data_IF_036101529195
#
_entry.id   IF_036101529195
#
_cell.length_a   1.000
_cell.length_b   1.000
_cell.length_c   1.000
_cell.angle_alpha   90.00
_cell.angle_beta   90.00
_cell.angle_gamma   90.00
#
_symmetry.space_group_name_H-M   'P 1'
#
loop_
_entity.id
_entity.type
_entity.pdbx_description
1 polymer ?
#
# COMPACT_ATOMS: atom_id res chain seq x y z
N UNK A 1 -0.30 16.47 -25.65
CA UNK A 1 0.04 17.77 -25.10
C UNK A 1 0.16 18.04 -23.68
N UNK A 2 -0.98 17.58 -22.46
CA UNK A 2 -0.24 17.22 -21.12
C UNK A 2 0.88 16.69 -20.96
N UNK A 3 1.42 15.28 -21.24
CA UNK A 3 1.95 15.22 -20.82
C UNK A 3 3.78 15.85 -21.58
N UNK A 4 3.41 16.02 -21.94
CA UNK A 4 4.85 17.44 -22.41
C UNK A 4 4.47 18.13 -21.64
N UNK A 5 3.57 19.17 -21.04
CA UNK A 5 3.72 20.36 -20.34
C UNK A 5 3.95 19.83 -18.94
N UNK A 6 3.43 18.65 -18.46
CA UNK A 6 4.15 18.12 -17.30
C UNK A 6 5.54 17.62 -17.20
N UNK A 7 6.05 16.89 -18.82
CA UNK A 7 7.70 16.33 -18.49
C UNK A 7 8.36 18.30 -18.30
N UNK A 8 8.16 19.25 -19.25
CA UNK A 8 8.44 20.46 -19.35
C UNK A 8 8.66 21.22 -17.58
N UNK A 9 7.81 20.97 -17.37
CA UNK A 9 7.37 21.51 -15.48
C UNK A 9 8.59 20.84 -14.37
N UNK A 10 8.37 19.34 -15.04
CA UNK A 10 9.38 18.48 -14.25
C UNK A 10 10.98 19.09 -14.36
N UNK A 11 11.20 18.71 -15.89
CA UNK A 11 12.73 19.62 -15.77
C UNK A 11 13.23 21.04 -15.62
N UNK A 12 11.83 21.83 -14.94
CA UNK A 12 12.40 23.05 -14.22
C UNK A 12 12.44 23.10 -13.02
N UNK A 13 12.23 21.42 -12.30
CA UNK A 13 12.65 21.33 -10.59
C UNK A 13 13.89 21.60 -10.41
N UNK A 14 14.59 22.14 -9.79
CA UNK A 14 16.41 22.48 -9.08
C UNK A 14 16.09 23.00 -8.04
N UNK A 15 17.02 22.96 -7.09
CA UNK A 15 17.33 23.76 -5.81
C UNK A 15 17.12 24.87 -5.95
N UNK A 16 17.04 26.11 -6.93
CA UNK A 16 16.51 27.36 -6.95
C UNK A 16 15.48 27.91 -7.70
N UNK A 17 14.68 26.58 -7.70
CA UNK A 17 13.18 26.83 -8.05
C UNK A 17 12.84 25.64 -7.64
N UNK A 18 12.37 25.61 -6.91
CA UNK A 18 11.51 23.81 -6.10
C UNK A 18 9.97 24.55 -6.06
N UNK A 19 9.56 25.61 -6.26
CA UNK A 19 8.28 25.52 -6.65
C UNK A 19 7.28 25.28 -7.77
N UNK A 20 8.25 24.51 -9.11
CA UNK A 20 7.86 23.62 -10.19
C UNK A 20 7.52 22.89 -9.63
N UNK A 21 8.06 21.99 -8.66
CA UNK A 21 7.10 20.63 -7.86
C UNK A 21 5.78 20.90 -8.04
N UNK A 22 5.28 22.17 -7.51
CA UNK A 22 3.46 22.32 -7.42
C UNK A 22 2.43 22.62 -8.78
N UNK A 23 3.84 23.36 -9.71
CA UNK A 23 3.30 23.56 -10.95
C UNK A 23 3.27 22.10 -11.48
N UNK A 24 3.72 21.50 -11.90
CA UNK A 24 3.78 19.55 -12.45
C UNK A 24 2.59 19.02 -11.84
N UNK A 25 2.45 19.46 -10.18
CA UNK A 25 1.39 18.71 -9.66
C UNK A 25 0.29 18.81 -10.06
N UNK A 26 0.15 20.49 -10.46
CA UNK A 26 -1.04 20.74 -10.70
C UNK A 26 -1.34 20.10 -12.00
N UNK A 27 -0.52 20.30 -13.46
CA UNK A 27 -0.85 20.03 -14.29
C UNK A 27 -1.09 18.39 -14.28
N UNK A 28 -0.40 17.32 -13.26
CA UNK A 28 -0.87 15.91 -13.40
C UNK A 28 -2.10 15.87 -13.37
N UNK A 29 -2.52 16.39 -11.82
CA UNK A 29 -4.09 16.83 -11.54
C UNK A 29 -5.10 17.09 -12.23
N UNK A 30 -4.50 18.18 -12.85
CA UNK A 30 -5.96 18.45 -14.51
C UNK A 30 -5.88 16.86 -15.22
N UNK A 31 -4.72 16.59 -15.79
CA UNK A 31 -4.76 15.65 -16.46
C UNK A 31 -5.41 14.08 -16.23
N UNK A 32 -5.43 14.16 -14.77
CA UNK A 32 -5.94 13.15 -13.85
C UNK A 32 -7.71 13.23 -13.75
N UNK A 33 -7.85 14.54 -13.21
CA UNK A 33 -9.48 15.13 -13.45
C UNK A 33 -9.91 14.75 -14.80
N UNK A 34 -9.74 15.34 -15.48
CA UNK A 34 -10.24 14.38 -17.32
C UNK A 34 -10.30 13.03 -17.46
N UNK A 35 -9.21 12.48 -17.26
CA UNK A 35 -9.36 10.91 -17.43
C UNK A 35 -10.23 10.03 -16.53
N UNK A 36 -10.43 10.56 -15.18
CA UNK A 36 -11.10 9.95 -14.08
C UNK A 36 -12.61 10.36 -14.71
N UNK A 37 -12.56 11.67 -14.53
CA UNK A 37 -14.26 12.20 -15.30
C UNK A 37 -14.72 11.41 -16.64
N UNK A 38 -14.24 11.36 -17.51
CA UNK A 38 -14.47 10.71 -18.66
C UNK A 38 -14.47 8.89 -18.15
N UNK A 39 -13.62 8.43 -17.52
CA UNK A 39 -14.06 6.72 -16.97
C UNK A 39 -15.33 6.63 -16.31
N UNK A 40 -15.59 7.58 -15.11
CA UNK A 40 -17.03 8.01 -14.51
C UNK A 40 -18.39 8.11 -15.17
N UNK A 41 -18.03 9.04 -16.17
CA UNK A 41 -18.90 9.31 -17.03
C UNK A 41 -19.63 10.45 -16.59
N UNK A 42 -18.99 11.27 -15.73
CA UNK A 42 -19.27 12.42 -15.70
C UNK A 42 -19.44 13.70 -16.06
N UNK A 43 -18.57 13.44 -16.80
CA UNK A 43 -18.09 15.05 -17.75
C UNK A 43 -17.02 16.13 -17.58
N UNK A 44 -16.94 16.96 -18.14
CA UNK A 44 -15.84 17.93 -18.02
C UNK A 44 -15.51 18.58 -17.01
N UNK A 45 -16.54 19.01 -16.09
CA UNK A 45 -17.10 20.17 -15.23
C UNK A 45 -16.38 20.09 -14.06
N UNK A 46 -16.61 18.96 -13.13
CA UNK A 46 -16.21 18.83 -11.83
C UNK A 46 -16.31 17.79 -11.12
N UNK A 47 -14.19 17.60 -11.15
CA UNK A 47 -14.13 16.07 -11.36
C UNK A 47 -14.60 15.58 -9.81
N UNK A 48 -15.12 16.36 -8.47
CA UNK A 48 -15.19 15.75 -7.09
C UNK A 48 -17.15 15.35 -7.07
N UNK A 49 -17.40 16.06 -8.06
CA UNK A 49 -19.09 16.34 -8.06
C UNK A 49 -19.92 14.98 -8.04
N UNK A 50 -19.58 13.42 -8.12
CA UNK A 50 -20.12 12.22 -7.73
C UNK A 50 -19.59 11.39 -7.08
N UNK A 51 -19.48 11.60 -5.73
CA UNK A 51 -18.57 10.02 -5.28
C UNK A 51 -19.42 8.90 -5.35
N UNK A 52 -20.74 8.89 -5.29
CA UNK A 52 -21.45 7.51 -5.00
C UNK A 52 -22.02 7.02 -6.95
N UNK A 53 -21.52 7.58 -7.99
CA UNK A 53 -20.82 7.21 -8.91
C UNK A 53 -19.40 6.50 -8.98
N UNK A 54 -18.37 7.24 -8.23
CA UNK A 54 -17.16 6.80 -7.53
C UNK A 54 -17.49 5.01 -7.34
N UNK A 55 -18.33 5.18 -5.97
CA UNK A 55 -18.29 3.91 -5.56
C UNK A 55 -18.99 2.69 -6.43
N UNK A 56 -19.91 3.09 -7.06
CA UNK A 56 -21.26 2.90 -8.18
C UNK A 56 -20.07 1.67 -9.27
N UNK A 57 -19.50 2.51 -9.54
CA UNK A 57 -18.43 2.29 -10.82
C UNK A 57 -17.17 0.80 -10.21
N UNK A 58 -16.58 1.65 -8.97
CA UNK A 58 -15.51 0.71 -8.45
C UNK A 58 -15.79 -0.51 -7.57
N UNK A 59 -17.69 -0.23 -7.93
CA UNK A 59 -18.26 -1.89 -7.38
C UNK A 59 -18.49 -2.81 -8.54
N UNK A 60 -18.80 -2.22 -9.73
CA UNK A 60 -18.83 -2.90 -10.75
C UNK A 60 -17.68 -3.73 -11.39
N UNK A 61 -16.45 -2.87 -11.24
CA UNK A 61 -15.51 -3.73 -11.52
C UNK A 61 -14.67 -4.64 -10.72
N UNK A 62 -15.61 -4.86 -9.78
CA UNK A 62 -14.93 -5.45 -8.42
C UNK A 62 -13.63 -4.89 -8.00
N UNK A 63 -13.35 -3.75 -7.67
CA UNK A 63 -12.11 -3.25 -7.17
C UNK A 63 -12.75 -3.01 -6.01
N UNK A 64 -13.78 -2.27 -5.57
CA UNK A 64 -14.41 -1.78 -4.17
C UNK A 64 -15.42 -3.08 -3.96
N UNK A 65 -15.37 -2.97 -1.88
CA UNK A 65 -15.63 -4.13 -1.34
C UNK A 65 -17.55 -3.33 -1.69
N UNK A 66 -18.58 -4.32 -1.84
CA UNK A 66 -19.45 -4.57 -1.99
C UNK A 66 -20.66 -3.46 -0.94
N UNK A 67 -20.32 -3.84 0.43
CA UNK A 67 -20.50 -3.00 1.77
C UNK A 67 -19.69 -1.79 2.18
N UNK A 68 -18.81 -1.25 0.96
CA UNK A 68 -18.09 0.22 1.63
C UNK A 68 -19.30 1.29 2.09
N UNK A 69 -20.05 1.37 1.14
CA UNK A 69 -21.36 2.27 1.42
C UNK A 69 -22.62 2.29 2.91
N UNK A 70 -22.41 0.92 2.76
CA UNK A 70 -23.32 0.39 3.72
C UNK A 70 -23.72 1.37 5.22
N UNK A 71 -24.80 1.67 5.09
CA UNK A 71 -24.96 2.58 6.04
C UNK A 71 -24.35 4.11 6.10
N UNK A 72 -23.91 4.26 5.47
CA UNK A 72 -23.77 5.62 5.35
C UNK A 72 -24.20 6.65 4.58
N UNK A 73 -24.15 8.12 4.35
CA UNK A 73 -24.86 8.72 3.59
C UNK A 73 -23.96 9.59 3.03
N UNK A 74 -23.95 8.80 1.84
CA UNK A 74 -22.86 9.06 0.79
C UNK A 74 -23.19 10.73 0.61
N UNK A 75 -24.27 10.93 0.15
CA UNK A 75 -24.38 12.27 -0.58
C UNK A 75 -23.73 13.47 0.46
N UNK A 76 -24.16 13.36 1.70
CA UNK A 76 -23.40 14.26 2.77
C UNK A 76 -21.77 13.78 3.23
N UNK A 77 -21.61 13.32 2.36
CA UNK A 77 -20.00 12.62 2.38
C UNK A 77 -19.19 12.96 1.54
N UNK A 78 -20.06 13.07 0.02
CA UNK A 78 -19.63 13.74 -1.15
C UNK A 78 -19.63 15.30 -0.76
N UNK A 79 -20.38 15.72 -0.29
CA UNK A 79 -20.35 17.75 0.29
C UNK A 79 -19.28 17.70 1.04
N UNK A 80 -18.70 16.96 1.90
CA UNK A 80 -17.92 16.61 2.85
C UNK A 80 -16.23 16.97 2.31
N UNK A 81 -16.25 16.39 0.94
CA UNK A 81 -14.91 15.67 0.65
C UNK A 81 -14.20 17.57 -0.06
N UNK A 82 -13.20 17.62 0.45
CA UNK A 82 -12.38 19.09 0.18
C UNK A 82 -11.23 18.96 -1.25
N UNK A 83 -11.80 18.87 -2.49
CA UNK A 83 -11.02 19.02 -3.68
C UNK A 83 -9.91 19.69 -3.48
N UNK A 84 -9.93 21.02 -2.82
CA UNK A 84 -8.72 21.66 -2.64
C UNK A 84 -7.40 21.06 -2.19
N UNK A 85 -7.43 20.05 -1.37
CA UNK A 85 -6.47 19.24 -0.26
C UNK A 85 -5.87 18.57 -1.51
N UNK A 86 -5.97 18.35 -2.75
CA UNK A 86 -5.35 17.82 -3.81
C UNK A 86 -4.23 18.52 -4.08
N UNK A 87 -4.61 20.30 -3.92
CA UNK A 87 -3.02 21.18 -4.00
C UNK A 87 -1.67 21.01 -2.98
N UNK A 88 -2.28 20.30 -2.02
CA UNK A 88 -1.02 19.69 -1.26
C UNK A 88 -0.25 18.95 -1.80
N UNK A 89 -0.80 18.10 -2.49
CA UNK A 89 0.48 17.59 -3.17
C UNK A 89 1.70 18.28 -4.20
N UNK A 90 3.06 17.64 -3.62
CA UNK A 90 4.05 17.64 -5.20
C UNK A 90 3.84 16.93 -6.07
N UNK A 91 4.78 17.04 -7.04
CA UNK A 91 4.74 16.31 -8.10
C UNK A 91 4.71 14.78 -7.90
N UNK A 92 6.17 14.03 -7.21
CA UNK A 92 6.44 13.10 -6.38
C UNK A 92 5.36 12.57 -5.69
N UNK A 93 4.60 13.21 -4.60
CA UNK A 93 3.61 12.93 -3.90
C UNK A 93 2.47 12.57 -4.91
N UNK A 94 1.99 13.27 -5.86
CA UNK A 94 0.50 13.07 -6.85
C UNK A 94 1.30 11.87 -7.86
N UNK A 95 2.18 11.62 -8.36
CA UNK A 95 2.47 10.41 -9.36
C UNK A 95 2.99 9.35 -8.68
N UNK A 96 3.26 9.15 -7.35
CA UNK A 96 3.20 7.88 -6.16
C UNK A 96 2.06 7.35 -5.97
N UNK A 97 0.87 8.51 -5.68
CA UNK A 97 -0.42 8.44 -5.36
C UNK A 97 -1.21 7.41 -6.81
N UNK A 98 -1.09 8.11 -8.07
CA UNK A 98 -1.54 7.38 -9.16
C UNK A 98 -1.10 5.80 -9.53
N UNK A 99 0.35 6.13 -9.52
CA UNK A 99 1.24 5.00 -9.33
C UNK A 99 0.96 3.83 -8.93
N UNK A 100 0.53 3.82 -7.54
CA UNK A 100 0.62 2.97 -6.16
C UNK A 100 -0.88 2.47 -5.61
N UNK A 101 -1.71 4.06 -5.54
CA UNK A 101 -3.23 3.74 -4.83
C UNK A 101 -4.03 3.64 -5.76
N UNK A 102 -4.16 4.83 -6.47
CA UNK A 102 -5.83 4.91 -7.04
C UNK A 102 -5.89 3.78 -7.90
N UNK A 103 -7.26 3.31 -7.41
CA UNK A 103 -7.30 2.22 -8.32
C UNK A 103 -7.89 2.38 -9.50
N UNK A 104 -7.20 1.48 -10.44
CA UNK A 104 -7.66 1.83 -12.17
C UNK A 104 -8.51 0.51 -12.61
N UNK A 105 -9.64 0.68 -13.52
CA UNK A 105 -9.92 -0.17 -14.30
C UNK A 105 -9.47 -1.54 -14.81
N UNK A 106 -9.66 -2.21 -15.60
CA UNK A 106 -9.02 -3.34 -16.26
C UNK A 106 -8.08 -2.90 -17.18
N UNK A 107 -8.27 -1.77 -17.86
CA UNK A 107 -7.36 -1.05 -19.05
C UNK A 107 -6.06 -0.26 -18.54
N UNK A 108 -5.88 -0.26 -17.07
CA UNK A 108 -5.28 0.17 -16.24
C UNK A 108 -5.48 1.72 -16.03
N UNK A 109 -6.51 2.33 -16.35
CA UNK A 109 -6.59 3.85 -16.45
C UNK A 109 -7.79 3.90 -15.08
N UNK A 110 -7.33 5.13 -14.54
CA UNK A 110 -7.99 5.38 -13.15
C UNK A 110 -8.99 6.01 -12.77
N UNK A 111 -9.95 4.86 -11.77
CA UNK A 111 -11.60 5.62 -12.18
C UNK A 111 -11.48 6.19 -10.58
N UNK A 112 -10.52 6.58 -9.81
CA UNK A 112 -10.28 7.31 -8.62
C UNK A 112 -9.69 8.10 -8.40
N UNK A 113 -9.58 9.32 -7.95
CA UNK A 113 -9.28 10.62 -7.48
C UNK A 113 -9.35 10.88 -6.12
N UNK A 114 -8.23 11.56 -5.63
CA UNK A 114 -7.03 11.25 -4.68
C UNK A 114 -8.21 11.78 -3.12
N UNK A 115 -8.99 12.52 -3.27
CA UNK A 115 -10.03 12.58 -1.88
C UNK A 115 -11.01 11.78 -1.83
N UNK A 116 -11.48 11.23 -3.01
CA UNK A 116 -12.45 10.03 -3.01
C UNK A 116 -11.59 8.86 -2.28
N UNK A 117 -10.35 8.34 -2.35
CA UNK A 117 -9.36 7.48 -2.17
C UNK A 117 -9.46 7.75 -0.64
N UNK A 118 -8.85 8.93 -0.30
CA UNK A 118 -9.14 8.90 1.26
C UNK A 118 -10.23 9.23 2.02
N UNK A 119 -11.39 9.28 1.43
CA UNK A 119 -12.52 9.38 2.14
C UNK A 119 -13.07 7.98 2.25
N UNK A 120 -13.08 6.74 0.83
CA UNK A 120 -13.41 5.76 0.57
C UNK A 120 -12.66 4.83 1.70
N UNK A 121 -11.08 5.18 2.23
CA UNK A 121 -10.42 4.66 3.23
C UNK A 121 -10.81 4.85 4.53
N UNK A 122 -11.22 6.22 4.56
CA UNK A 122 -11.71 6.95 5.88
C UNK A 122 -13.12 6.13 6.01
N UNK A 123 -13.94 5.68 5.54
CA UNK A 123 -15.04 5.15 5.50
C UNK A 123 -15.10 3.63 5.66
N UNK A 124 -14.25 3.30 5.21
CA UNK A 124 -13.56 1.39 5.18
C UNK A 124 -13.22 1.35 7.00
N UNK A 125 -12.22 2.27 7.61
CA UNK A 125 -11.75 2.26 8.61
C UNK A 125 -12.49 2.63 9.81
N UNK A 126 -13.50 3.79 9.63
CA UNK A 126 -14.80 3.21 10.63
C UNK A 126 -15.90 2.73 10.67
N UNK A 127 -15.85 1.75 9.57
CA UNK A 127 -16.83 0.81 9.45
C UNK A 127 -17.61 0.14 10.50
N UNK A 128 -16.89 0.04 11.86
CA UNK A 128 -17.38 -0.59 12.94
C UNK A 128 -17.23 0.13 14.12
N UNK A 129 -17.23 1.76 14.02
CA UNK A 129 -17.60 2.54 14.81
C UNK A 129 -19.13 2.74 14.48
N UNK A 130 -19.38 3.28 16.49
CA UNK A 130 -20.68 3.45 16.53
C UNK A 130 -21.24 4.87 15.92
N UNK A 131 -20.24 5.85 15.78
CA UNK A 131 -21.01 6.81 14.77
C UNK A 131 -19.90 7.22 13.66
N UNK A 132 -19.75 5.77 12.86
CA UNK A 132 -19.53 5.89 11.79
C UNK A 132 -18.99 7.29 10.60
N UNK A 133 -20.27 7.60 10.08
CA UNK A 133 -20.84 8.91 9.53
C UNK A 133 -19.73 10.07 10.29
N UNK A 134 -19.99 10.57 11.15
CA UNK A 134 -18.44 11.62 11.67
C UNK A 134 -17.53 10.99 11.95
N UNK A 135 -16.71 9.77 12.18
CA UNK A 135 -15.62 8.71 12.57
C UNK A 135 -14.93 9.08 10.94
N UNK A 136 -15.97 8.96 10.19
CA UNK A 136 -15.27 8.81 8.59
C UNK A 136 -14.53 10.19 8.44
N UNK A 137 -15.44 11.53 8.37
CA UNK A 137 -14.92 12.87 8.46
C UNK A 137 -14.25 12.77 9.12
N UNK A 138 -13.97 12.45 10.61
CA UNK A 138 -12.60 13.38 11.18
C UNK A 138 -11.33 12.05 10.75
N UNK A 139 -11.55 10.96 10.05
CA UNK A 139 -10.54 10.19 9.68
C UNK A 139 -10.33 11.08 8.42
N UNK A 140 -10.75 11.01 7.58
CA UNK A 140 -10.85 11.76 6.42
C UNK A 140 -9.95 13.16 6.41
N UNK A 141 -10.74 14.01 7.43
CA UNK A 141 -9.74 15.14 7.64
C UNK A 141 -8.10 15.11 8.34
N UNK A 142 -7.70 14.06 8.85
CA UNK A 142 -6.75 13.95 8.92
C UNK A 142 -5.39 13.52 8.21
N UNK A 143 -6.22 12.58 7.43
CA UNK A 143 -5.03 11.81 6.24
C UNK A 143 -5.54 12.78 5.00
N UNK A 144 -6.38 13.62 4.45
CA UNK A 144 -5.95 14.35 3.73
C UNK A 144 -5.54 15.59 3.74
N UNK A 145 -5.15 16.43 5.11
CA UNK A 145 -4.55 17.02 5.18
C UNK A 145 -3.08 16.63 5.30
N UNK A 146 -2.84 15.41 5.50
CA UNK A 146 -1.47 14.97 5.26
C UNK A 146 -0.82 14.92 6.81
N UNK A 147 -1.78 15.29 7.82
CA UNK A 147 -1.16 15.13 9.42
C UNK A 147 -1.29 13.50 10.06
N UNK A 148 -1.73 12.87 8.86
CA UNK A 148 -1.11 11.24 9.53
C UNK A 148 -1.02 10.39 8.30
N UNK A 149 0.24 10.23 7.95
CA UNK A 149 0.47 9.06 6.75
C UNK A 149 0.37 7.71 7.17
N UNK A 150 -1.10 7.44 6.03
CA UNK A 150 -0.97 5.62 6.33
C UNK A 150 -0.11 4.91 5.59
N UNK A 151 -0.08 3.53 6.17
CA UNK A 151 1.08 2.33 5.46
C UNK A 151 0.68 2.19 4.00
N UNK A 152 1.42 2.01 3.29
CA UNK A 152 1.28 1.54 1.93
C UNK A 152 -0.30 0.60 1.75
N UNK A 153 0.02 -1.00 2.31
CA UNK A 153 -1.25 -1.45 2.12
C UNK A 153 -2.47 -0.99 2.83
N UNK A 154 -2.22 0.08 3.55
CA UNK A 154 -4.05 0.63 4.11
C UNK A 154 -3.96 1.71 2.63
N UNK A 155 -3.26 2.13 2.25
CA UNK A 155 -3.66 3.27 1.29
C UNK A 155 -4.31 2.08 -0.08
N UNK A 156 -3.55 1.18 -0.04
CA UNK A 156 -3.73 0.49 -1.73
C UNK A 156 -5.03 -0.44 -1.41
N UNK A 157 -5.40 -0.79 -0.23
CA UNK A 157 -6.36 -1.79 -0.04
C UNK A 157 -7.74 -1.92 0.78
N UNK A 158 -7.44 -1.22 1.96
CA UNK A 158 -8.67 -0.68 2.55
C UNK A 158 -9.92 -0.52 2.62
N UNK A 159 -10.08 -0.01 1.42
CA UNK A 159 -11.63 -0.03 0.46
C UNK A 159 -11.77 -1.37 -0.59
N UNK A 160 -11.05 -2.01 -0.88
CA UNK A 160 -10.91 -3.07 -1.76
C UNK A 160 -11.08 -4.28 -1.01
N UNK A 161 -11.11 -5.44 -1.96
CA UNK A 161 -11.76 -7.01 -1.60
C UNK A 161 -10.46 -7.55 -0.78
N UNK A 162 -9.41 -6.65 -1.04
CA UNK A 162 -7.75 -7.31 -0.04
C UNK A 162 -8.08 -6.46 1.00
N UNK A 163 -8.03 -7.17 2.01
CA UNK A 163 -8.11 -5.90 3.33
C UNK A 163 -7.20 -6.20 4.14
N UNK A 164 -5.96 -7.00 3.74
CA UNK A 164 -4.76 -7.10 4.20
C UNK A 164 -4.18 -5.56 4.68
N UNK A 165 -4.28 -4.79 5.58
CA UNK A 165 -3.63 -3.53 6.39
C UNK A 165 -2.04 -3.45 6.46
N UNK A 166 -1.61 -4.26 7.14
CA UNK A 166 -0.45 -4.57 8.09
C UNK A 166 0.88 -4.23 6.95
N UNK A 167 1.74 -3.88 7.54
CA UNK A 167 3.05 -3.69 6.03
C UNK A 167 4.34 -4.54 6.55
N UNK A 168 4.47 -4.74 7.84
CA UNK A 168 5.18 -5.56 8.18
C UNK A 168 4.70 -6.46 9.08
N UNK A 169 5.99 -8.01 9.37
CA UNK A 169 5.52 -8.89 10.15
C UNK A 169 6.98 -9.05 10.90
N UNK A 170 6.89 -9.57 12.27
CA UNK A 170 7.61 -9.93 13.15
C UNK A 170 7.82 -11.67 13.50
N UNK A 171 8.57 -12.44 13.03
CA UNK A 171 8.83 -13.84 13.19
C UNK A 171 9.95 -14.64 13.69
N UNK A 172 10.23 -15.54 14.25
CA UNK A 172 11.44 -16.05 14.97
C UNK A 172 10.86 -17.87 15.20
N UNK A 173 12.43 -18.05 14.65
CA UNK A 173 12.70 -19.33 13.85
C UNK A 173 12.94 -20.65 14.58
N UNK A 174 12.13 -21.44 15.47
CA UNK A 174 12.56 -22.67 16.07
C UNK A 174 13.48 -23.33 15.61
N UNK A 175 14.09 -24.03 16.46
CA UNK A 175 15.21 -24.87 16.16
C UNK A 175 14.90 -26.22 15.65
N UNK A 176 13.95 -26.33 15.10
CA UNK A 176 13.20 -27.81 14.50
C UNK A 176 13.34 -27.91 12.92
N UNK A 177 12.94 -28.79 12.53
CA UNK A 177 12.97 -28.95 10.91
C UNK A 177 11.21 -28.65 10.48
N UNK A 178 10.03 -28.85 11.70
CA UNK A 178 8.64 -28.84 11.13
C UNK A 178 8.67 -26.95 11.27
N UNK A 179 9.25 -26.39 12.42
CA UNK A 179 8.69 -25.16 13.09
C UNK A 179 9.83 -24.12 11.32
N UNK A 180 10.76 -24.52 11.28
CA UNK A 180 11.68 -24.14 10.20
C UNK A 180 10.93 -23.40 8.92
N UNK A 181 10.19 -24.86 8.53
CA UNK A 181 9.44 -25.21 7.14
C UNK A 181 7.92 -24.33 7.32
N UNK A 182 7.23 -24.29 8.36
CA UNK A 182 6.46 -23.55 8.87
C UNK A 182 6.93 -21.79 8.60
N UNK A 183 7.82 -21.81 9.12
CA UNK A 183 8.29 -20.33 8.96
C UNK A 183 7.84 -19.85 7.37
N UNK A 184 8.61 -21.10 6.62
CA UNK A 184 8.73 -20.64 5.07
C UNK A 184 7.40 -20.36 4.84
N UNK A 185 6.52 -21.35 5.17
CA UNK A 185 5.03 -21.19 4.49
C UNK A 185 4.34 -19.59 4.75
N UNK A 186 4.68 -19.18 5.60
CA UNK A 186 4.32 -18.12 6.60
C UNK A 186 5.35 -17.06 5.86
N UNK A 187 6.01 -17.12 5.47
CA UNK A 187 6.86 -16.22 4.91
C UNK A 187 6.22 -15.84 3.45
N UNK A 188 6.31 -16.80 2.80
CA UNK A 188 5.47 -16.74 1.79
C UNK A 188 4.49 -16.88 1.60
N UNK A 189 3.29 -16.33 2.47
CA UNK A 189 1.91 -16.32 2.25
C UNK A 189 1.45 -14.86 2.66
N UNK A 190 2.68 -14.61 3.69
CA UNK A 190 2.61 -13.09 4.19
C UNK A 190 3.32 -12.06 2.74
N UNK A 191 4.43 -12.48 2.08
CA UNK A 191 5.01 -11.49 1.29
C UNK A 191 4.25 -11.87 -0.17
N UNK A 192 3.08 -12.65 -0.45
CA UNK A 192 2.41 -13.02 -1.54
C UNK A 192 1.19 -11.72 -1.51
N UNK A 193 1.19 -11.41 0.02
CA UNK A 193 -0.01 -10.12 0.34
C UNK A 193 0.72 -8.72 0.21
N UNK A 194 1.96 -8.70 0.15
CA UNK A 194 2.59 -7.26 0.29
C UNK A 194 3.40 -7.04 1.59
N UNK A 195 3.42 -7.98 2.32
CA UNK A 195 4.04 -7.70 3.65
C UNK A 195 5.61 -7.75 3.74
N UNK A 196 6.31 -6.90 4.11
CA UNK A 196 7.75 -6.67 4.44
C UNK A 196 7.67 -7.74 6.23
N UNK A 197 8.63 -8.57 6.22
CA UNK A 197 8.77 -9.63 7.13
C UNK A 197 10.26 -9.49 7.54
N UNK A 198 10.56 -9.97 9.00
CA UNK A 198 11.47 -9.60 9.79
C UNK A 198 11.56 -11.11 10.61
N UNK A 199 12.73 -11.84 10.62
CA UNK A 199 12.83 -13.25 11.00
C UNK A 199 13.90 -13.28 11.52
N UNK A 200 13.74 -13.72 12.92
CA UNK A 200 14.85 -13.88 13.64
C UNK A 200 15.37 -15.52 13.57
N UNK A 201 16.83 -15.92 13.04
CA UNK A 201 17.59 -16.90 13.37
C UNK A 201 17.82 -17.46 14.44
N UNK A 202 18.06 -16.54 15.85
CA UNK A 202 18.96 -17.18 16.42
C UNK A 202 19.31 -18.18 17.34
N UNK A 203 17.50 -18.76 17.14
CA UNK A 203 17.54 -20.13 17.91
C UNK A 203 17.88 -21.50 17.18
N UNK A 204 18.51 -21.00 15.75
CA UNK A 204 19.13 -22.66 15.60
C UNK A 204 20.39 -22.53 15.14
N UNK A 205 20.38 -23.78 15.54
CA UNK A 205 22.07 -24.64 15.98
C UNK A 205 22.97 -23.97 15.10
N UNK A 206 24.10 -23.69 15.53
CA UNK A 206 25.13 -23.01 15.01
C UNK A 206 26.03 -24.36 14.20
N UNK A 207 26.94 -24.32 12.89
CA UNK A 207 27.52 -24.88 12.24
C UNK A 207 28.46 -25.97 13.34
N UNK A 208 28.54 -27.15 13.16
CA UNK A 208 29.21 -28.18 13.71
C UNK A 208 28.24 -28.72 15.19
N UNK A 209 27.57 -28.19 15.66
CA UNK A 209 26.37 -28.20 16.72
C UNK A 209 26.07 -29.99 16.49
N UNK A 210 25.71 -30.40 17.87
CA UNK A 210 25.12 -31.69 17.85
C UNK A 210 23.63 -31.84 17.26
N UNK A 211 23.50 -32.52 16.89
CA UNK A 211 22.02 -33.47 16.41
C UNK A 211 21.80 -34.79 16.72
N UNK A 212 21.06 -34.73 17.83
CA UNK A 212 20.78 -36.13 18.77
C UNK A 212 22.10 -36.26 19.16
N UNK A 213 22.79 -37.39 19.00
CA UNK A 213 23.58 -37.95 19.37
C UNK A 213 24.85 -37.92 18.63
N UNK A 214 24.55 -37.09 17.31
CA UNK A 214 25.81 -36.83 16.16
C UNK A 214 26.13 -35.83 16.25
N UNK A 215 27.39 -36.12 16.81
CA UNK A 215 28.82 -34.68 17.11
C UNK A 215 28.52 -33.74 15.82
N UNK A 216 29.33 -32.60 15.44
CA UNK A 216 29.26 -32.14 14.29
C UNK A 216 28.05 -32.03 12.85
N UNK A 217 26.81 -32.74 13.44
CA UNK A 217 26.12 -32.84 12.23
C UNK A 217 25.62 -31.50 12.01
N UNK A 218 25.71 -30.53 12.75
CA UNK A 218 24.87 -29.12 12.79
C UNK A 218 25.60 -28.40 11.27
N UNK A 219 23.84 -27.97 10.31
CA UNK A 219 24.82 -27.05 9.15
C UNK A 219 24.79 -25.96 9.38
N UNK A 220 24.21 -25.08 10.76
CA UNK A 220 24.03 -23.71 10.72
C UNK A 220 23.37 -22.97 9.99
N UNK A 221 23.04 -21.99 10.45
CA UNK A 221 21.88 -21.14 9.82
C UNK A 221 21.74 -20.74 8.53
N UNK A 222 23.23 -20.96 7.91
CA UNK A 222 23.71 -20.29 6.14
C UNK A 222 22.31 -21.01 5.38
N UNK A 223 22.65 -22.44 5.22
CA UNK A 223 21.43 -23.31 4.51
C UNK A 223 19.98 -22.76 4.06
N UNK A 224 19.63 -22.32 5.69
CA UNK A 224 18.39 -22.04 5.79
C UNK A 224 18.25 -20.60 5.24
N UNK A 225 19.07 -19.67 5.36
CA UNK A 225 19.16 -18.44 4.29
C UNK A 225 19.12 -18.26 2.88
N UNK A 226 19.51 -19.55 2.75
CA UNK A 226 19.67 -19.72 0.99
C UNK A 226 18.28 -19.62 0.84
N UNK A 227 17.10 -21.27 1.42
CA UNK A 227 16.35 -20.84 0.85
C UNK A 227 14.95 -19.91 1.42
N UNK A 228 15.65 -18.85 2.52
CA UNK A 228 14.56 -17.63 2.80
C UNK A 228 14.64 -16.74 1.54
N UNK A 229 16.11 -16.27 0.50
CA UNK A 229 16.16 -15.84 -0.43
C UNK A 229 15.27 -16.56 -1.49
N UNK A 230 15.47 -17.65 -1.60
CA UNK A 230 14.68 -18.27 -2.96
C UNK A 230 12.98 -18.33 -2.49
N UNK A 231 12.29 -18.35 -1.27
CA UNK A 231 11.17 -17.98 -1.26
C UNK A 231 10.97 -16.56 -1.35
N UNK A 232 11.31 -15.61 -1.14
CA UNK A 232 11.31 -14.36 -0.88
C UNK A 232 11.29 -13.77 -2.53
N UNK A 233 12.23 -14.21 -3.36
CA UNK A 233 11.93 -14.30 -5.17
C UNK A 233 10.87 -15.15 -5.69
N UNK A 234 10.79 -16.14 -5.02
CA UNK A 234 9.70 -17.13 -6.11
C UNK A 234 8.09 -16.62 -5.22
N UNK A 235 7.81 -15.85 -4.55
CA UNK A 235 6.44 -14.90 -4.31
C UNK A 235 6.17 -13.67 -4.77
N UNK A 236 7.27 -13.33 -5.05
CA UNK A 236 7.69 -11.40 -5.68
C UNK A 236 7.35 -11.34 -6.50
N UNK A 237 5.50 -11.91 -6.92
CA UNK A 237 4.56 -11.67 -8.29
C UNK A 237 3.55 -10.92 -8.90
N UNK A 238 2.98 -9.95 -8.07
CA UNK A 238 1.95 -9.24 -8.22
C UNK A 238 1.56 -7.89 -7.60
N UNK A 239 2.67 -7.56 -6.29
CA UNK A 239 2.22 -6.42 -5.53
C UNK A 239 2.79 -5.19 -5.65
N UNK A 240 1.91 -4.25 -5.45
CA UNK A 240 2.34 -2.52 -5.80
C UNK A 240 3.66 -2.39 -4.78
N UNK A 241 4.14 -3.78 -3.97
CA UNK A 241 4.88 -3.72 -3.25
C UNK A 241 6.31 -4.77 -3.93
N UNK A 242 7.06 -4.74 -3.64
CA UNK A 242 7.75 -6.13 -3.88
C UNK A 242 8.27 -6.73 -2.53
N UNK A 243 8.32 -7.92 -2.50
CA UNK A 243 8.47 -9.11 -1.12
C UNK A 243 9.84 -8.35 -0.84
N UNK A 244 9.83 -8.35 0.99
CA UNK A 244 11.25 -7.99 1.44
C UNK A 244 11.21 -8.37 2.73
N UNK A 245 12.89 -9.40 3.13
CA UNK A 245 12.48 -10.66 4.24
C UNK A 245 14.26 -9.81 5.06
N UNK A 246 14.08 -9.24 5.98
CA UNK A 246 14.86 -9.10 7.10
C UNK A 246 15.40 -10.34 7.75
N UNK A 247 16.60 -10.47 8.12
CA UNK A 247 17.25 -11.35 8.63
C UNK A 247 18.00 -11.31 9.63
N UNK A 248 17.67 -11.73 11.07
CA UNK A 248 18.11 -10.94 12.16
C UNK A 248 18.84 -12.41 12.84
N UNK A 249 19.76 -12.06 13.06
CA UNK A 249 21.52 -12.83 14.10
C UNK A 249 21.92 -12.22 14.76
N UNK A 250 21.65 -12.43 16.08
CA UNK A 250 22.07 -12.07 17.13
C UNK A 250 23.54 -12.07 17.49
N UNK A 251 24.48 -11.08 17.81
CA UNK A 251 25.58 -11.09 17.76
C UNK A 251 26.86 -12.01 18.92
N UNK A 252 25.83 -13.06 19.71
CA UNK A 252 26.26 -14.20 20.41
C UNK A 252 26.30 -15.39 19.62
N UNK A 253 25.59 -15.82 18.50
CA UNK A 253 25.55 -16.96 17.97
C UNK A 253 26.67 -17.09 17.00
N UNK A 254 27.16 -18.44 17.02
CA UNK A 254 28.53 -18.78 16.80
C UNK A 254 28.70 -18.16 14.90
N UNK A 255 27.68 -18.76 14.17
CA UNK A 255 27.91 -18.58 12.93
C UNK A 255 27.60 -17.43 12.35
N UNK A 256 27.80 -16.34 13.35
CA UNK A 256 28.12 -14.62 13.07
C UNK A 256 29.49 -14.31 12.29
N UNK A 257 30.32 -15.15 12.91
CA UNK A 257 32.13 -15.12 12.74
C UNK A 257 32.38 -16.02 11.39
#
# INVERSE_FOLDING_TARGET
>A
IAKSLIATAVEKIDIDRPDWTFVASRLYLYDLYHVVGKNLGTGKGEPYGNFAKYIEVGKHYGKLIPSLDSGYDVEDLNKYIKPERDLLFNYLGIKTCYDKYLIKNDKRSPIELPQYMFMAIAMFIAQNETNKQEKAKEYYDVISKFEVMLATPTLSNARTNRHQLSSCYIGSTPDNIEGIFDIYKELALLSKYGGGLGVDWTKIRSLNSYIDVFAGAGGGVIPFLKITNGVAIAVDQTGVRKGAIAVYLEPWHKDIM
#
